data_IF_045256097468
#
_entry.id   IF_045256097468
#
_cell.length_a   1.000
_cell.length_b   1.000
_cell.length_c   1.000
_cell.angle_alpha   90.00
_cell.angle_beta   90.00
_cell.angle_gamma   90.00
#
_symmetry.space_group_name_H-M   'P 1'
#
loop_
_entity.id
_entity.type
_entity.pdbx_description
1 polymer ?
#
# COMPACT_ATOMS: atom_id res chain seq x y z
N UNK A 1 -1.49 4.46 23.39
CA UNK A 1 -2.89 4.57 23.01
C UNK A 1 -2.50 5.24 21.52
N UNK A 2 -2.56 4.63 20.67
CA UNK A 2 -2.27 5.00 18.62
C UNK A 2 -3.55 5.91 18.62
N UNK A 3 -3.07 7.51 18.28
CA UNK A 3 -4.24 8.22 17.94
C UNK A 3 -4.97 7.04 16.42
N UNK A 4 -5.88 7.02 16.47
CA UNK A 4 -6.76 6.53 15.22
C UNK A 4 -7.20 8.01 14.45
N UNK A 5 -6.66 8.04 13.03
CA UNK A 5 -6.71 9.62 12.55
C UNK A 5 -8.69 9.27 12.45
N UNK A 6 -9.46 10.51 12.45
CA UNK A 6 -10.99 9.64 12.21
C UNK A 6 -11.10 9.43 11.33
N UNK A 7 -12.49 8.22 11.24
CA UNK A 7 -12.91 7.71 9.84
C UNK A 7 -13.97 8.41 9.54
N UNK A 8 -14.95 8.40 8.45
CA UNK A 8 -15.43 8.68 8.07
C UNK A 8 -16.54 9.22 8.88
N UNK A 9 -17.35 10.32 9.17
CA UNK A 9 -18.26 11.11 10.23
C UNK A 9 -19.37 9.97 10.28
N UNK A 10 -19.42 9.60 11.54
CA UNK A 10 -20.58 8.76 12.59
C UNK A 10 -20.37 6.95 12.20
N UNK A 11 -18.99 6.96 12.24
CA UNK A 11 -18.64 5.82 11.97
C UNK A 11 -17.14 5.30 13.05
N UNK A 12 -17.27 4.68 14.24
CA UNK A 12 -16.37 4.67 15.29
C UNK A 12 -15.46 3.10 14.65
N UNK A 13 -14.66 2.92 13.96
CA UNK A 13 -14.04 1.44 13.90
C UNK A 13 -13.46 0.90 15.30
N UNK A 14 -14.33 -0.39 15.42
CA UNK A 14 -13.90 -1.46 16.49
C UNK A 14 -12.23 -1.87 15.95
N UNK A 15 -11.66 -1.36 16.89
CA UNK A 15 -10.22 -1.88 16.80
C UNK A 15 -9.58 -3.30 17.72
N UNK A 16 -9.86 -4.26 17.02
CA UNK A 16 -9.45 -5.80 17.61
C UNK A 16 -8.13 -5.88 17.90
N UNK A 17 -7.38 -5.97 16.59
CA UNK A 17 -5.75 -6.05 16.41
C UNK A 17 -5.31 -4.89 16.21
N UNK A 18 -3.75 -4.64 15.95
CA UNK A 18 -2.47 -4.04 15.73
C UNK A 18 -1.77 -4.51 15.50
N UNK A 19 -1.41 -4.29 13.86
CA UNK A 19 -0.56 -5.23 12.99
C UNK A 19 0.76 -4.23 12.22
N UNK A 20 2.08 -3.85 12.37
CA UNK A 20 2.51 -2.69 11.54
C UNK A 20 3.07 -3.58 10.11
N UNK A 21 2.86 -4.60 9.72
CA UNK A 21 3.43 -4.95 8.58
C UNK A 21 1.84 -5.97 8.03
N UNK A 22 1.71 -5.20 6.72
CA UNK A 22 0.77 -6.01 5.81
C UNK A 22 0.59 -7.50 5.88
N UNK A 23 2.07 -8.09 5.59
CA UNK A 23 1.84 -9.53 5.79
C UNK A 23 1.32 -10.33 6.69
N UNK A 24 1.16 -9.49 8.47
CA UNK A 24 0.73 -9.92 9.64
C UNK A 24 -0.82 -9.56 8.96
N UNK A 25 -1.17 -8.76 8.65
CA UNK A 25 -2.44 -8.18 8.53
C UNK A 25 -3.01 -9.35 7.71
N UNK A 26 -2.58 -9.22 6.99
CA UNK A 26 -3.11 -10.71 5.84
C UNK A 26 -3.39 -12.29 6.42
N UNK A 27 -2.22 -12.26 7.40
CA UNK A 27 -2.78 -13.69 7.64
C UNK A 27 -3.56 -13.83 8.85
N UNK A 28 -3.78 -12.71 9.67
CA UNK A 28 -4.64 -12.50 10.89
C UNK A 28 -5.99 -12.57 9.78
N UNK A 29 -6.28 -12.16 9.30
CA UNK A 29 -7.54 -12.02 8.18
C UNK A 29 -7.73 -13.53 7.65
N UNK A 30 -6.52 -14.00 7.29
CA UNK A 30 -6.65 -15.50 6.39
C UNK A 30 -7.42 -16.44 7.73
N UNK A 31 -6.28 -16.02 9.00
CA UNK A 31 -7.03 -17.01 10.05
C UNK A 31 -8.62 -16.86 10.67
N UNK A 32 -9.16 -15.75 10.09
CA UNK A 32 -10.54 -15.04 10.61
C UNK A 32 -10.52 -14.08 11.29
N UNK A 33 -9.58 -13.58 11.80
CA UNK A 33 -9.71 -12.75 13.36
C UNK A 33 -10.00 -10.95 12.55
N UNK A 34 -10.68 -11.02 11.13
CA UNK A 34 -11.45 -9.92 10.72
C UNK A 34 -11.08 -9.28 9.32
N UNK A 35 -11.35 -8.14 9.10
CA UNK A 35 -10.84 -7.15 7.94
C UNK A 35 -9.87 -6.17 8.22
N UNK A 36 -9.11 -5.60 7.23
CA UNK A 36 -8.55 -4.38 6.75
C UNK A 36 -8.62 -3.62 5.81
N UNK A 37 -8.31 -2.66 5.64
CA UNK A 37 -8.00 -1.58 4.73
C UNK A 37 -6.41 -1.69 4.35
N UNK A 38 -6.31 -2.19 2.99
CA UNK A 38 -4.96 -2.29 2.96
C UNK A 38 -4.72 -1.82 1.22
N UNK A 39 -3.31 -1.06 1.17
CA UNK A 39 -2.62 -0.03 -0.25
C UNK A 39 -2.51 -1.48 -0.91
N UNK A 40 -2.62 -0.86 -1.99
CA UNK A 40 -2.07 -1.83 -3.14
C UNK A 40 -0.52 -2.09 -3.36
N UNK A 41 -0.37 -1.16 -3.19
CA UNK A 41 1.50 -1.03 -2.82
C UNK A 41 1.80 -1.70 -1.53
N UNK A 42 2.49 -2.62 -1.53
CA UNK A 42 3.47 -3.08 -0.39
C UNK A 42 2.41 -4.24 0.39
N UNK A 43 1.37 -4.47 -0.13
CA UNK A 43 0.55 -5.69 0.49
C UNK A 43 1.44 -6.60 -0.20
N UNK A 44 1.44 -7.59 0.37
CA UNK A 44 2.20 -9.32 -0.36
C UNK A 44 1.63 -9.88 -1.23
N UNK A 45 1.61 -11.59 -1.59
CA UNK A 45 0.39 -12.04 -2.21
C UNK A 45 -0.61 -12.16 -0.99
N UNK A 46 -1.87 -12.49 -1.95
CA UNK A 46 -2.95 -12.71 -0.81
C UNK A 46 -3.35 -14.10 -0.92
N UNK A 47 -3.54 -14.08 0.46
CA UNK A 47 -3.76 -15.44 0.67
C UNK A 47 -4.80 -16.44 0.39
N UNK A 48 -4.65 -17.40 0.04
CA UNK A 48 -6.22 -18.52 -0.40
C UNK A 48 -7.46 -18.03 0.90
N UNK A 49 -8.61 -17.93 0.22
CA UNK A 49 -9.52 -17.25 1.05
C UNK A 49 -10.11 -16.32 1.61
N UNK A 50 -8.78 -15.50 1.21
CA UNK A 50 -8.82 -13.97 0.93
C UNK A 50 -9.33 -13.24 0.23
N UNK A 51 -10.32 -12.67 -0.06
CA UNK A 51 -10.69 -11.57 -1.40
C UNK A 51 -10.38 -10.01 -1.08
N UNK A 52 -10.11 -9.07 -1.81
CA UNK A 52 -9.92 -8.11 -1.98
C UNK A 52 -10.93 -7.26 -2.45
N UNK A 53 -11.65 -6.60 -1.94
CA UNK A 53 -13.13 -5.65 -2.42
C UNK A 53 -12.35 -4.27 -2.34
N UNK A 54 -12.68 -3.25 -3.69
CA UNK A 54 -12.42 -1.95 -3.90
C UNK A 54 -13.20 -1.20 -2.92
N UNK A 55 -12.26 -0.25 -2.23
CA UNK A 55 -13.03 0.70 -1.38
C UNK A 55 -13.23 1.70 -2.53
N UNK A 56 -14.94 2.29 -1.82
CA UNK A 56 -15.83 3.63 -3.08
C UNK A 56 -14.66 4.86 -2.34
N UNK A 57 -14.11 5.15 -1.56
CA UNK A 57 -13.14 5.81 -0.58
C UNK A 57 -12.30 5.56 -1.25
N UNK A 58 -11.60 6.43 -2.49
CA UNK A 58 -10.29 5.73 -2.74
C UNK A 58 -8.96 6.85 -2.12
N UNK A 59 -8.21 5.96 -1.00
CA UNK A 59 -7.05 6.66 -0.78
C UNK A 59 -5.78 6.51 -1.69
N UNK A 60 -5.37 7.76 -1.98
CA UNK A 60 -3.96 7.75 -2.48
C UNK A 60 -2.40 8.08 -1.62
N UNK A 61 -1.47 6.85 -2.10
CA UNK A 61 -0.27 7.02 -1.35
C UNK A 61 0.59 7.86 -2.65
N UNK A 62 1.38 8.79 -1.88
CA UNK A 62 2.61 9.47 -2.85
C UNK A 62 3.76 8.99 -2.70
N UNK A 63 4.59 8.72 -3.69
CA UNK A 63 5.71 8.06 -3.73
C UNK A 63 6.62 9.04 -3.88
N UNK A 64 7.98 9.32 -3.26
CA UNK A 64 8.73 10.39 -3.47
C UNK A 64 10.28 9.60 -3.74
N UNK A 65 10.91 10.03 -5.46
CA UNK A 65 12.02 9.49 -4.86
C UNK A 65 12.85 10.72 -4.52
N UNK A 66 13.94 10.35 -3.57
CA UNK A 66 14.95 11.70 -3.11
C UNK A 66 16.01 11.27 -3.37
N UNK A 67 16.92 12.18 -3.99
CA UNK A 67 18.49 11.91 -3.90
C UNK A 67 18.92 13.21 -3.79
N UNK A 68 19.93 13.27 -2.94
CA UNK A 68 20.90 14.51 -2.91
C UNK A 68 21.51 15.31 -4.23
N UNK A 69 21.58 16.89 -4.41
CA UNK A 69 21.30 17.26 -5.46
C UNK A 69 22.76 16.85 -6.08
N UNK A 70 24.22 16.51 -5.64
CA UNK A 70 25.21 16.55 -6.03
C UNK A 70 25.63 15.02 -6.51
N UNK A 71 23.84 14.30 -6.58
CA UNK A 71 24.37 12.72 -7.04
C UNK A 71 23.69 13.22 -8.62
N UNK A 72 23.30 13.68 -8.95
CA UNK A 72 22.14 13.90 -10.50
C UNK A 72 22.68 13.26 -11.66
N UNK A 73 23.76 14.14 -11.41
CA UNK A 73 24.88 13.55 -12.57
C UNK A 73 25.27 11.91 -12.90
N UNK A 74 24.63 11.22 -11.56
CA UNK A 74 24.91 9.87 -11.91
C UNK A 74 24.28 9.20 -13.14
N UNK A 75 24.41 8.73 -13.80
CA UNK A 75 23.45 7.63 -14.96
C UNK A 75 23.10 6.97 -14.14
N UNK A 76 23.63 6.31 -12.97
CA UNK A 76 22.64 5.16 -12.08
C UNK A 76 21.14 5.72 -11.30
N UNK A 77 21.56 7.13 -10.96
CA UNK A 77 20.32 7.89 -10.42
C UNK A 77 19.21 7.83 -11.40
N UNK A 78 19.66 8.35 -12.43
CA UNK A 78 18.82 9.32 -13.55
C UNK A 78 18.08 7.59 -14.36
N UNK A 79 18.97 6.18 -14.34
CA UNK A 79 17.64 5.34 -14.99
C UNK A 79 17.39 4.44 -13.52
N UNK A 80 17.56 4.73 -12.55
CA UNK A 80 16.23 4.65 -11.31
C UNK A 80 15.10 5.10 -11.15
N UNK A 81 15.76 6.20 -11.54
CA UNK A 81 14.34 7.24 -11.31
C UNK A 81 13.66 7.30 -12.73
N UNK A 82 14.13 6.99 -13.78
CA UNK A 82 13.37 6.23 -15.11
C UNK A 82 12.94 5.06 -14.85
N UNK A 83 13.54 4.09 -14.23
CA UNK A 83 12.34 2.44 -14.10
C UNK A 83 11.89 2.83 -12.81
N UNK A 84 11.40 3.58 -11.79
CA UNK A 84 10.38 3.86 -10.74
C UNK A 84 9.22 4.66 -12.04
N UNK A 85 9.52 5.68 -12.26
CA UNK A 85 8.25 6.84 -13.42
C UNK A 85 7.86 5.72 -14.16
N UNK A 86 8.63 4.55 -14.94
CA UNK A 86 7.50 3.64 -15.79
C UNK A 86 6.91 2.64 -15.43
N UNK A 87 7.32 2.36 -14.19
CA UNK A 87 6.81 1.49 -12.78
C UNK A 87 5.08 2.29 -12.44
N UNK A 88 5.64 3.02 -12.02
CA UNK A 88 4.18 4.12 -11.51
C UNK A 88 3.05 4.53 -12.65
N UNK A 89 3.98 4.76 -14.04
CA UNK A 89 2.79 4.88 -14.81
C UNK A 89 2.18 3.39 -15.18
N UNK A 90 2.47 2.39 -15.30
CA UNK A 90 2.06 0.81 -15.40
C UNK A 90 0.72 0.91 -14.23
N UNK A 91 1.22 1.32 -13.16
CA UNK A 91 0.31 0.59 -12.13
C UNK A 91 -0.53 1.80 -11.93
N UNK A 92 -0.68 2.80 -12.65
CA UNK A 92 -1.39 4.07 -12.39
C UNK A 92 -2.20 3.57 -13.83
N UNK A 93 -2.16 3.46 -14.94
CA UNK A 93 -2.76 2.78 -15.68
C UNK A 93 -4.41 1.38 -15.58
N UNK A 94 -4.03 1.34 -14.13
CA UNK A 94 -4.96 -0.08 -13.65
C UNK A 94 -4.23 -1.43 -14.50
N UNK A 95 -2.75 -1.81 -15.12
CA UNK A 95 -2.28 -2.48 -15.14
C UNK A 95 -2.67 -3.93 -13.87
N UNK A 96 -3.09 -4.89 -13.66
CA UNK A 96 -2.97 -6.09 -13.31
C UNK A 96 -1.43 -6.16 -12.76
N UNK A 97 -1.35 -6.07 -11.00
CA UNK A 97 0.08 -6.01 -10.58
C UNK A 97 0.06 -7.82 -10.85
N UNK A 98 0.80 -8.25 -12.01
CA UNK A 98 1.51 -9.50 -12.10
C UNK A 98 1.20 -10.10 -10.80
N UNK A 99 0.59 -11.37 -10.83
CA UNK A 99 0.58 -12.07 -9.27
C UNK A 99 1.80 -13.18 -9.37
#
# INVERSE_FOLDING_TARGET
MADVHPALPGIEPRISHLAGEHHTQLALIAAGFGVCVAPRLGRGPVPEGVSLVPVRQTMRRHIHAVWRTDADRRPSVRAAVESLRAAGRRVAAGAPAVG
#
